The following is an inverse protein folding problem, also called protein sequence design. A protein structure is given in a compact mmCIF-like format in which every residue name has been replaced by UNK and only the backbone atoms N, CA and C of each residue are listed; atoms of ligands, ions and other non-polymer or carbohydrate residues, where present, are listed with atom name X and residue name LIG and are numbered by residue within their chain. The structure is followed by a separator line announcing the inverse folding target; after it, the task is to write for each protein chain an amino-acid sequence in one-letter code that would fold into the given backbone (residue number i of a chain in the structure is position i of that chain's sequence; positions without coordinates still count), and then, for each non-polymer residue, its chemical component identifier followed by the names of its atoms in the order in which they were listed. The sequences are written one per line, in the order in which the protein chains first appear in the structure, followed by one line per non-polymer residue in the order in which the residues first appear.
data_IF_638499368493
#
_entry.id   IF_638499368493
#
_cell.length_a   1.000
_cell.length_b   1.000
_cell.length_c   1.000
_cell.angle_alpha   90.00
_cell.angle_beta   90.00
_cell.angle_gamma   90.00
#
_symmetry.space_group_name_H-M   'P 1'
#
loop_
_entity.id
_entity.type
_entity.pdbx_description
1 polymer ?
#
# COMPACT_ATOMS: atom_id res chain seq x y z
N UNK A 1 20.30 34.33 -3.23
CA UNK A 1 18.97 34.98 -2.41
C UNK A 1 17.65 34.79 -3.19
N UNK A 2 17.36 33.57 -3.88
CA UNK A 2 15.91 33.65 -4.04
C UNK A 2 14.68 32.33 -3.42
N UNK A 3 15.34 32.18 -2.21
CA UNK A 3 14.53 31.56 -1.51
C UNK A 3 13.26 31.84 -0.68
N UNK A 4 13.45 32.62 -0.35
CA UNK A 4 12.54 33.62 0.35
C UNK A 4 11.12 33.92 -0.02
N UNK A 5 10.30 33.70 -0.80
CA UNK A 5 9.34 34.11 -1.41
C UNK A 5 8.69 32.80 -2.41
N UNK A 6 9.36 31.48 -1.86
CA UNK A 6 9.37 30.51 -3.36
C UNK A 6 8.32 29.64 -3.22
N UNK A 7 7.20 29.57 -2.27
CA UNK A 7 6.17 29.09 -1.82
C UNK A 7 5.17 29.74 -1.09
N UNK A 8 4.46 30.87 -1.72
CA UNK A 8 2.89 30.81 -0.46
C UNK A 8 2.36 29.94 -0.48
N UNK A 9 2.65 29.31 1.06
CA UNK A 9 1.78 27.98 1.06
C UNK A 9 0.06 27.52 0.84
N UNK A 10 -0.29 28.91 0.59
CA UNK A 10 -1.45 29.18 0.34
C UNK A 10 -2.01 28.77 -1.15
N UNK A 11 -0.89 29.27 -1.82
CA UNK A 11 -1.34 28.57 -3.46
C UNK A 11 -0.99 26.75 -3.49
N UNK A 12 -0.49 26.54 -3.36
CA UNK A 12 -0.04 24.69 -2.88
C UNK A 12 -1.57 24.15 -2.30
N UNK A 13 -2.44 24.79 -1.42
CA UNK A 13 -3.46 24.66 -0.60
C UNK A 13 -4.56 24.77 -1.37
N UNK A 14 -4.09 25.96 -2.37
CA UNK A 14 -5.87 26.36 -3.25
C UNK A 14 -5.49 25.13 -4.57
N UNK A 15 -4.46 24.86 -5.03
CA UNK A 15 -4.29 23.72 -6.12
C UNK A 15 -3.94 22.29 -4.92
N UNK A 16 -4.04 21.92 -3.96
CA UNK A 16 -4.48 21.02 -3.27
C UNK A 16 -5.86 20.92 -2.89
N UNK A 17 -6.79 21.79 -2.68
CA UNK A 17 -8.34 22.17 -2.38
C UNK A 17 -8.81 21.38 -4.11
N UNK A 18 -8.67 22.28 -5.00
CA UNK A 18 -9.08 21.99 -6.19
C UNK A 18 -8.64 20.41 -6.91
N UNK A 19 -7.50 19.97 -7.09
CA UNK A 19 -7.19 18.42 -6.94
C UNK A 19 -8.20 17.65 -6.36
N UNK A 20 -7.96 17.77 -5.03
CA UNK A 20 -9.92 17.27 -4.36
C UNK A 20 -10.79 16.99 -4.36
N UNK A 21 -11.18 18.46 -4.85
CA UNK A 21 -12.31 19.10 -5.87
C UNK A 21 -12.66 17.82 -6.98
N UNK A 22 -11.65 18.32 -7.96
CA UNK A 22 -11.82 17.43 -9.13
C UNK A 22 -11.81 15.90 -9.22
N UNK A 23 -10.99 15.51 -8.44
CA UNK A 23 -10.60 13.86 -7.99
C UNK A 23 -11.41 13.47 -6.96
N UNK A 24 -11.73 13.71 -6.05
CA UNK A 24 -12.77 13.43 -4.74
C UNK A 24 -11.41 13.01 -3.57
N UNK A 25 -12.24 13.24 -2.51
CA UNK A 25 -11.56 13.66 -1.07
C UNK A 25 -10.69 12.00 -0.65
N UNK A 26 -11.46 10.64 -1.40
CA UNK A 26 -10.70 9.42 -1.50
C UNK A 26 -9.94 8.90 -2.33
N UNK A 27 -10.06 9.63 -3.84
CA UNK A 27 -8.87 9.05 -4.81
C UNK A 27 -7.90 9.95 -5.03
N UNK A 28 -7.42 10.74 -4.35
CA UNK A 28 -6.42 11.53 -4.53
C UNK A 28 -5.32 10.84 -3.18
N UNK A 29 -5.65 10.87 -2.00
CA UNK A 29 -4.79 9.99 -1.08
C UNK A 29 -4.76 8.34 -1.18
N UNK A 30 -5.95 7.95 -2.06
CA UNK A 30 -5.77 6.47 -2.32
C UNK A 30 -4.96 6.27 -3.58
N UNK A 31 -4.59 7.00 -4.14
CA UNK A 31 -3.91 7.20 -5.48
C UNK A 31 -2.66 7.40 -4.91
N UNK A 32 -2.14 8.50 -3.99
CA UNK A 32 -0.92 8.87 -3.52
C UNK A 32 -0.35 7.53 -2.93
N UNK A 33 -1.41 6.78 -2.03
CA UNK A 33 -1.10 5.76 -1.53
C UNK A 33 -0.47 4.67 -2.14
N UNK A 34 -0.70 4.43 -3.18
CA UNK A 34 -0.84 3.17 -4.57
C UNK A 34 0.76 3.64 -5.33
N UNK A 35 0.91 5.19 -5.45
CA UNK A 35 1.88 5.38 -6.07
C UNK A 35 3.18 5.44 -5.24
N UNK A 36 2.45 5.73 -3.48
CA UNK A 36 3.80 5.92 -2.94
C UNK A 36 4.54 4.19 -2.40
N UNK A 37 3.61 3.10 -2.69
CA UNK A 37 4.13 1.48 -2.62
C UNK A 37 4.64 1.15 -3.57
N UNK A 38 4.52 1.73 -5.11
CA UNK A 38 5.36 1.77 -5.38
C UNK A 38 7.04 2.29 -5.54
N UNK A 39 6.89 3.64 -5.77
CA UNK A 39 8.04 4.54 -5.23
C UNK A 39 8.86 3.96 -3.77
N UNK A 40 8.23 3.13 -2.63
CA UNK A 40 8.78 3.15 -1.44
C UNK A 40 9.58 1.41 -2.00
N UNK A 41 8.89 0.31 -2.91
CA UNK A 41 9.95 -0.64 -3.16
C UNK A 41 11.19 0.21 -3.81
N UNK A 42 10.97 0.85 -5.66
CA UNK A 42 11.68 1.38 -6.28
C UNK A 42 12.80 2.16 -5.77
N UNK A 43 12.67 2.83 -4.50
CA UNK A 43 13.33 3.61 -3.30
C UNK A 43 14.89 2.92 -2.83
N UNK A 44 14.04 1.14 -2.26
CA UNK A 44 14.24 0.48 -1.21
C UNK A 44 15.61 -0.41 -2.22
N UNK A 45 14.71 -0.71 -3.97
CA UNK A 45 15.62 -1.34 -4.76
C UNK A 45 17.36 -0.02 -4.64
N UNK A 46 16.63 1.42 -4.91
CA UNK A 46 17.86 2.39 -5.52
C UNK A 46 18.84 2.63 -4.23
N UNK A 47 18.43 2.59 -3.32
CA UNK A 47 18.77 2.70 -1.65
C UNK A 47 19.67 1.57 -1.18
N UNK A 48 19.39 0.40 -1.92
CA UNK A 48 20.34 -0.84 -1.61
C UNK A 48 21.63 -0.68 -2.82
N UNK A 49 21.13 -0.30 -4.07
CA UNK A 49 21.97 -0.17 -5.00
C UNK A 49 22.92 1.17 -4.89
N UNK A 50 22.76 1.95 -3.54
CA UNK A 50 23.09 3.17 -3.30
C UNK A 50 24.21 2.94 -1.73
N UNK A 51 23.61 1.70 -1.21
CA UNK A 51 24.43 1.55 0.38
C UNK A 51 25.00 0.18 0.07
N UNK A 52 25.26 -0.46 -1.10
CA UNK A 52 26.38 -1.49 -1.12
C UNK A 52 27.64 -1.06 -1.46
N UNK A 53 27.76 0.52 -0.63
CA UNK A 53 29.44 0.87 -0.13
C UNK A 53 29.34 1.03 1.68
N UNK A 54 28.27 0.89 2.28
CA UNK A 54 28.36 0.69 4.17
C UNK A 54 26.73 0.17 4.51
N UNK A 55 26.75 -1.14 4.79
CA UNK A 55 25.28 -1.72 5.27
C UNK A 55 25.10 -1.00 6.74
N UNK A 56 23.73 -0.98 7.25
CA UNK A 56 22.86 -1.81 7.86
C UNK A 56 21.45 -2.00 7.23
N UNK A 57 20.74 -3.31 7.08
CA UNK A 57 19.98 -3.87 7.13
C UNK A 57 18.66 -3.63 7.74
N UNK A 58 17.33 -4.25 8.30
CA UNK A 58 16.22 -4.49 7.47
C UNK A 58 14.78 -3.71 8.09
N UNK A 59 14.69 -2.59 7.70
CA UNK A 59 13.48 -1.79 8.39
C UNK A 59 12.20 -2.67 7.85
N UNK A 60 11.41 -2.90 9.02
CA UNK A 60 10.22 -3.89 9.05
C UNK A 60 9.10 -3.14 8.64
N UNK A 61 8.52 -4.56 7.35
CA UNK A 61 7.18 -3.86 6.69
C UNK A 61 6.41 -3.78 7.93
N UNK A 62 5.55 -2.77 7.52
CA UNK A 62 3.98 -2.68 8.26
C UNK A 62 3.22 -3.16 8.41
N UNK A 63 2.99 -4.64 8.51
CA UNK A 63 2.02 -5.86 8.20
C UNK A 63 0.64 -5.13 7.88
N UNK A 64 0.03 -5.85 6.59
CA UNK A 64 -1.39 -5.25 6.61
C UNK A 64 -1.97 -5.79 7.61
N UNK A 65 -2.49 -4.52 8.45
CA UNK A 65 -3.50 -4.82 9.74
C UNK A 65 -4.94 -5.49 8.97
N UNK A 66 -5.15 -6.70 9.54
CA UNK A 66 -6.25 -7.40 9.30
C UNK A 66 -6.99 -6.79 10.13
N UNK A 67 -8.07 -6.18 9.10
CA UNK A 67 -9.26 -5.58 9.48
C UNK A 67 -10.11 -7.21 10.52
N UNK A 68 -10.21 -7.66 11.73
CA UNK A 68 -11.10 -8.28 11.79
C UNK A 68 -11.72 -9.01 10.99
N UNK A 69 -12.04 -10.28 10.07
CA UNK A 69 -12.42 -10.49 9.19
C UNK A 69 -13.83 -11.09 10.41
N UNK A 70 -15.04 -11.18 9.91
CA UNK A 70 -16.07 -12.28 10.83
C UNK A 70 -15.48 -13.46 10.68
N UNK A 71 -15.36 -14.40 11.31
CA UNK A 71 -14.30 -15.65 11.31
C UNK A 71 -15.30 -16.77 10.11
N UNK A 72 -14.16 -17.42 9.05
CA UNK A 72 -15.05 -18.32 8.41
C UNK A 72 -15.80 -19.30 9.47
N UNK A 73 -16.90 -19.41 9.45
CA UNK A 73 -17.74 -20.72 9.30
C UNK A 73 -17.32 -21.53 8.86
N UNK A 74 -15.93 -22.41 9.14
CA UNK A 74 -15.90 -23.79 8.51
C UNK A 74 -16.97 -24.52 9.00
N UNK A 75 -18.20 -24.84 8.42
CA UNK A 75 -18.91 -26.04 8.24
C UNK A 75 -17.80 -26.95 8.41
N UNK A 76 -17.98 -27.61 9.07
CA UNK A 76 -17.73 -29.19 9.61
C UNK A 76 -18.44 -30.36 9.29
N UNK A 77 -18.57 -30.85 7.99
CA UNK A 77 -18.61 -31.50 6.90
C UNK A 77 -18.27 -33.10 7.36
N UNK A 78 -18.10 -33.16 8.52
CA UNK A 78 -18.22 -34.56 8.81
C UNK A 78 -18.91 -35.85 8.28
N UNK A 79 -18.52 -36.89 8.38
CA UNK A 79 -19.17 -37.96 7.83
C UNK A 79 -19.27 -38.25 6.27
N UNK A 80 -19.07 -40.04 5.83
CA UNK A 80 -18.82 -40.76 4.86
C UNK A 80 -17.33 -39.92 4.23
N UNK A 81 -16.31 -41.20 3.78
CA UNK A 81 -16.44 -42.42 4.28
C UNK A 81 -17.12 -43.07 3.42
N UNK A 82 -17.01 -42.90 1.97
CA UNK A 82 -16.74 -44.39 1.00
C UNK A 82 -16.04 -44.00 -0.46
N UNK A 83 -15.12 -44.23 -0.94
CA UNK A 83 -14.57 -44.37 -2.56
C UNK A 83 -15.29 -46.21 -2.21
N UNK A 84 -15.29 -46.52 -3.81
CA UNK A 84 -14.80 -45.81 -4.87
C UNK A 84 -16.25 -45.89 -5.50
N UNK A 85 -16.39 -46.10 -7.10
CA UNK A 85 -15.42 -46.24 -7.90
C UNK A 85 -15.92 -45.32 -9.38
N UNK A 86 -15.04 -44.80 -10.40
CA UNK A 86 -15.38 -44.41 -11.97
C UNK A 86 -15.44 -45.91 -12.70
N UNK A 87 -16.28 -46.19 -13.42
CA UNK A 87 -16.22 -46.85 -14.83
C UNK A 87 -17.89 -47.25 -15.13
N UNK A 88 -18.54 -47.01 -16.25
CA UNK A 88 -20.07 -47.60 -17.21
C UNK A 88 -21.06 -46.75 -16.63
#
# INVERSE_FOLDING_TARGET
MFLRNGLEPWHLLIVAVVLILLFGSKKLPDTARALGKSLRILKSETKAMREDGTEPAPAAAPAPQVTPAPAPVQTVHTTTDAPPRPAQ
#
